data_IF_870065625966
#
_entry.id   IF_870065625966
#
_cell.length_a   1.000
_cell.length_b   1.000
_cell.length_c   1.000
_cell.angle_alpha   90.00
_cell.angle_beta   90.00
_cell.angle_gamma   90.00
#
_symmetry.space_group_name_H-M   'P 1'
#
loop_
_entity.id
_entity.type
_entity.pdbx_description
1 polymer ?
#
# COMPACT_ATOMS: atom_id res chain seq x y z
N UNK A 1 -7.61 17.28 -7.12
CA UNK A 1 -8.95 16.92 -7.76
C UNK A 1 -9.70 15.95 -6.51
N UNK A 2 -11.30 15.81 -6.54
CA UNK A 2 -11.84 14.63 -6.18
C UNK A 2 -11.62 13.52 -6.53
N UNK A 3 -11.64 12.31 -5.76
CA UNK A 3 -11.34 11.21 -6.74
C UNK A 3 -12.76 10.98 -7.76
N UNK A 4 -13.42 11.19 -6.81
CA UNK A 4 -14.99 10.74 -8.11
C UNK A 4 -14.77 11.63 -9.35
N UNK A 5 -14.05 12.41 -9.60
CA UNK A 5 -14.13 13.36 -11.21
C UNK A 5 -13.09 12.27 -11.81
N UNK A 6 -11.87 11.81 -11.33
CA UNK A 6 -11.30 10.96 -12.21
C UNK A 6 -11.91 9.63 -12.52
N UNK A 7 -12.88 9.12 -11.85
CA UNK A 7 -13.39 7.77 -11.98
C UNK A 7 -14.52 7.62 -13.41
N UNK A 8 -14.90 9.38 -13.37
CA UNK A 8 -16.28 9.68 -14.49
C UNK A 8 -15.63 9.39 -15.84
N UNK A 9 -14.86 9.98 -16.44
CA UNK A 9 -14.24 9.07 -17.88
C UNK A 9 -14.64 7.03 -17.68
N UNK A 10 -14.02 6.86 -16.68
CA UNK A 10 -13.24 5.35 -16.70
C UNK A 10 -15.62 4.49 -16.49
N UNK A 11 -16.40 5.22 -15.99
CA UNK A 11 -17.76 4.92 -15.82
C UNK A 11 -18.27 5.42 -17.02
N UNK A 12 -17.80 6.16 -17.92
CA UNK A 12 -18.48 6.32 -19.36
C UNK A 12 -18.20 5.94 -20.14
N UNK A 13 -17.02 4.80 -20.23
CA UNK A 13 -16.41 4.54 -21.00
C UNK A 13 -17.12 2.71 -20.54
N UNK A 14 -17.20 2.12 -19.21
CA UNK A 14 -17.56 1.59 -18.90
C UNK A 14 -19.20 0.92 -19.52
N UNK A 15 -20.16 2.31 -19.10
CA UNK A 15 -21.44 2.10 -19.61
C UNK A 15 -21.26 1.89 -20.84
N UNK A 16 -20.66 2.74 -21.75
CA UNK A 16 -20.56 2.54 -23.69
C UNK A 16 -20.34 1.30 -23.77
N UNK A 17 -19.58 0.03 -23.25
CA UNK A 17 -18.93 -1.03 -23.53
C UNK A 17 -19.70 -1.87 -22.82
N UNK A 18 -20.55 -1.81 -21.76
CA UNK A 18 -21.38 -2.42 -21.34
C UNK A 18 -22.84 -2.92 -22.34
N UNK A 19 -23.15 -1.47 -22.89
CA UNK A 19 -24.70 -1.08 -23.84
C UNK A 19 -23.79 -1.86 -25.51
N UNK A 20 -22.42 -1.96 -25.60
CA UNK A 20 -21.96 -2.26 -26.66
C UNK A 20 -21.84 -3.87 -27.01
N UNK A 21 -21.25 -4.62 -25.63
CA UNK A 21 -21.38 -6.02 -25.37
C UNK A 21 -21.93 -6.70 -25.17
N UNK A 22 -23.04 -6.06 -23.89
CA UNK A 22 -24.47 -6.26 -23.57
C UNK A 22 -23.97 -6.98 -22.25
N UNK A 23 -23.32 -6.54 -21.75
CA UNK A 23 -22.75 -6.91 -20.73
C UNK A 23 -22.35 -6.33 -19.51
N UNK A 24 -22.82 -5.91 -18.29
CA UNK A 24 -22.35 -5.08 -17.52
C UNK A 24 -21.41 -5.24 -16.41
N UNK A 25 -21.26 -6.45 -16.59
CA UNK A 25 -20.73 -7.62 -15.77
C UNK A 25 -19.03 -8.18 -16.83
N UNK A 26 -18.68 -7.76 -18.39
CA UNK A 26 -17.61 -8.27 -18.33
C UNK A 26 -16.50 -7.71 -17.66
N UNK A 27 -16.77 -6.39 -17.76
CA UNK A 27 -14.74 -6.16 -17.11
C UNK A 27 -14.36 -6.91 -16.14
N UNK A 28 -15.75 -7.87 -15.38
CA UNK A 28 -14.46 -8.87 -14.14
C UNK A 28 -14.39 -10.27 -14.58
N UNK A 29 -14.00 -10.11 -16.38
CA UNK A 29 -14.10 -11.93 -16.46
C UNK A 29 -12.56 -10.98 -17.39
N UNK A 30 -11.54 -10.01 -17.26
CA UNK A 30 -10.39 -9.62 -17.58
C UNK A 30 -9.19 -10.67 -16.86
N UNK A 31 -9.18 -10.37 -15.69
CA UNK A 31 -8.48 -11.58 -14.88
C UNK A 31 -9.22 -12.49 -13.98
N UNK A 32 -9.89 -14.07 -14.89
CA UNK A 32 -10.24 -14.64 -14.60
C UNK A 32 -10.07 -15.42 -12.78
N UNK A 33 -8.77 -15.64 -12.65
CA UNK A 33 -7.99 -15.85 -11.32
C UNK A 33 -8.37 -15.22 -10.39
N UNK A 34 -8.82 -13.88 -10.52
CA UNK A 34 -8.71 -13.18 -9.64
C UNK A 34 -10.38 -12.56 -9.23
N UNK A 35 -10.61 -12.18 -7.83
CA UNK A 35 -12.49 -12.18 -7.84
C UNK A 35 -12.69 -10.74 -8.84
N UNK A 36 -13.76 -10.69 -9.14
CA UNK A 36 -14.00 -9.94 -10.19
C UNK A 36 -13.25 -9.38 -10.92
N UNK A 37 -12.00 -10.40 -11.47
CA UNK A 37 -11.01 -9.56 -12.69
C UNK A 37 -10.50 -8.53 -11.64
N UNK A 38 -10.02 -8.36 -10.49
CA UNK A 38 -9.61 -7.39 -9.87
C UNK A 38 -10.09 -5.92 -10.06
N UNK A 39 -11.63 -5.91 -10.11
CA UNK A 39 -12.07 -4.61 -10.09
C UNK A 39 -12.52 -4.32 -8.61
N UNK A 40 -13.05 -5.23 -7.83
CA UNK A 40 -13.84 -4.80 -6.15
C UNK A 40 -13.14 -6.57 -5.13
N UNK A 41 -12.90 -6.45 -4.37
CA UNK A 41 -13.73 -7.49 -3.15
C UNK A 41 -12.31 -8.66 -3.46
N UNK A 42 -11.12 -8.51 -3.81
CA UNK A 42 -10.03 -9.09 -4.10
C UNK A 42 -8.73 -8.89 -2.74
N UNK A 43 -8.31 -10.11 -2.25
CA UNK A 43 -7.43 -10.13 -1.60
C UNK A 43 -6.04 -9.88 -1.73
N UNK A 44 -4.69 -9.33 -1.17
CA UNK A 44 -3.98 -9.63 -1.29
C UNK A 44 -2.91 -10.83 -1.15
N UNK A 45 -3.60 -12.16 -0.22
CA UNK A 45 -3.23 -13.42 -0.67
C UNK A 45 -3.47 -14.04 -1.57
N UNK A 46 -4.43 -13.65 -2.44
CA UNK A 46 -5.28 -13.87 -3.48
C UNK A 46 -3.77 -13.97 -4.73
N UNK A 47 -3.52 -12.24 -4.87
CA UNK A 47 -2.70 -12.42 -5.95
C UNK A 47 -1.18 -13.13 -5.64
N UNK A 48 -1.03 -13.04 -4.29
CA UNK A 48 0.61 -13.57 -3.80
C UNK A 48 0.34 -15.28 -4.06
N UNK A 49 -1.10 -16.06 -3.91
CA UNK A 49 -0.72 -17.29 -4.30
C UNK A 49 -0.40 -17.57 -5.83
N UNK A 50 -1.59 -16.82 -6.85
CA UNK A 50 -1.41 -17.48 -8.09
C UNK A 50 0.32 -16.67 -8.80
N UNK A 51 1.40 -16.15 -7.96
CA UNK A 51 1.86 -15.55 -8.49
C UNK A 51 3.01 -16.54 -8.57
N UNK A 52 3.58 -16.51 -9.98
CA UNK A 52 4.70 -17.51 -10.17
C UNK A 52 6.46 -17.52 -9.73
N UNK A 53 7.12 -18.54 -10.06
CA UNK A 53 8.03 -18.34 -8.73
C UNK A 53 9.11 -16.75 -8.75
N UNK A 54 9.22 -15.94 -10.38
CA UNK A 54 9.56 -15.01 -10.89
C UNK A 54 9.11 -13.74 -9.62
N UNK A 55 7.82 -13.70 -9.42
CA UNK A 55 7.55 -12.92 -8.71
C UNK A 55 7.47 -13.09 -7.25
N UNK A 56 7.31 -14.47 -7.11
CA UNK A 56 7.38 -14.78 -5.76
C UNK A 56 8.44 -14.46 -4.85
N UNK A 57 9.69 -14.72 -5.53
CA UNK A 57 11.01 -14.23 -5.07
C UNK A 57 11.43 -12.83 -5.22
N UNK A 58 10.52 -11.77 -5.58
CA UNK A 58 10.55 -10.57 -5.49
C UNK A 58 9.72 -10.09 -4.31
N UNK A 59 9.02 -10.74 -4.24
CA UNK A 59 7.70 -10.55 -3.00
C UNK A 59 8.11 -10.63 -1.81
N UNK A 60 8.29 -9.34 -0.83
CA UNK A 60 8.68 -9.41 0.47
C UNK A 60 7.97 -11.19 1.36
N UNK A 61 8.78 -11.83 2.05
CA UNK A 61 8.11 -12.42 2.75
C UNK A 61 6.80 -12.13 3.88
N UNK A 62 5.88 -13.26 3.67
CA UNK A 62 4.72 -13.11 4.62
C UNK A 62 4.57 -14.05 5.14
N UNK A 63 3.16 -13.77 6.17
CA UNK A 63 2.36 -15.01 6.24
C UNK A 63 1.40 -14.77 6.49
N UNK A 64 0.08 -15.20 7.36
CA UNK A 64 -1.45 -14.87 7.34
C UNK A 64 -1.79 -15.12 8.88
N UNK A 65 -2.31 -14.41 9.50
CA UNK A 65 -2.90 -14.83 10.69
C UNK A 65 -4.50 -14.20 10.74
N UNK A 66 -5.61 -15.33 11.05
CA UNK A 66 -6.44 -15.15 11.31
C UNK A 66 -6.78 -14.68 13.36
N UNK A 67 -8.34 -14.38 12.47
CA UNK A 67 -8.97 -13.38 13.69
C UNK A 67 -10.32 -14.45 14.76
N UNK A 68 -10.47 -15.39 14.09
CA UNK A 68 -11.40 -16.25 14.35
C UNK A 68 -11.16 -16.64 15.97
N UNK A 69 -9.99 -16.73 16.11
CA UNK A 69 -10.03 -17.23 17.87
C UNK A 69 -9.33 -16.25 18.20
N UNK A 70 -9.18 -15.71 19.27
CA UNK A 70 -8.14 -15.33 20.44
C UNK A 70 -6.83 -15.55 20.36
N UNK A 71 -6.47 -14.43 19.20
CA UNK A 71 -4.40 -15.34 19.47
C UNK A 71 -3.54 -15.65 20.62
N UNK A 72 -3.13 -16.94 20.47
CA UNK A 72 -2.10 -17.01 21.19
C UNK A 72 -0.79 -16.66 20.79
N UNK A 73 -0.11 -15.74 21.62
CA UNK A 73 1.47 -15.17 21.24
C UNK A 73 2.36 -16.36 20.54
N UNK A 74 2.09 -17.66 21.24
CA UNK A 74 3.29 -18.78 20.75
C UNK A 74 2.66 -19.30 19.63
N UNK A 75 1.28 -19.28 19.34
CA UNK A 75 1.27 -19.84 17.76
C UNK A 75 1.37 -18.58 16.59
N UNK A 76 1.09 -17.48 16.88
CA UNK A 76 1.54 -16.46 16.08
C UNK A 76 3.17 -16.56 15.68
N UNK A 77 3.57 -16.24 16.92
CA UNK A 77 5.57 -16.63 16.49
C UNK A 77 5.67 -17.66 16.16
N UNK A 78 5.38 -18.59 15.79
CA UNK A 78 5.58 -19.80 15.45
C UNK A 78 5.09 -20.10 13.60
N UNK A 79 4.08 -19.33 13.83
CA UNK A 79 3.36 -18.58 12.59
C UNK A 79 4.34 -18.23 11.42
N UNK A 80 5.23 -16.77 12.41
CA UNK A 80 5.76 -15.62 11.61
C UNK A 80 7.40 -16.85 11.57
N UNK A 81 7.96 -17.55 12.20
CA UNK A 81 9.43 -18.45 12.25
C UNK A 81 9.23 -19.23 11.50
N UNK A 82 7.90 -19.92 10.82
CA UNK A 82 8.09 -20.68 9.57
C UNK A 82 7.44 -20.52 8.81
N UNK A 83 7.21 -19.04 8.61
CA UNK A 83 7.83 -18.42 7.22
C UNK A 83 8.96 -17.61 6.74
N UNK A 84 9.87 -17.81 7.80
CA UNK A 84 10.84 -16.45 8.36
C UNK A 84 10.91 -15.18 8.55
N UNK A 85 10.10 -14.67 9.22
CA UNK A 85 9.39 -13.54 9.58
C UNK A 85 10.16 -13.48 10.94
N UNK A 86 10.49 -12.19 10.99
CA UNK A 86 11.28 -11.16 11.76
C UNK A 86 10.52 -9.87 11.90
N UNK A 87 11.01 -9.35 13.71
CA UNK A 87 10.14 -7.87 13.52
C UNK A 87 11.36 -7.44 13.35
N UNK A 88 11.14 -5.90 12.81
CA UNK A 88 9.30 -5.48 12.76
C UNK A 88 8.60 -5.83 11.40
N UNK A 89 7.88 -6.20 11.61
CA UNK A 89 6.81 -6.29 10.22
C UNK A 89 5.45 -5.21 9.80
N UNK A 90 5.21 -4.89 9.08
CA UNK A 90 3.73 -4.61 8.26
C UNK A 90 2.70 -5.53 8.85
N UNK A 91 1.58 -5.62 9.38
CA UNK A 91 0.31 -5.71 9.81
C UNK A 91 -0.23 -4.92 9.01
N UNK A 92 -1.75 -5.91 8.11
CA UNK A 92 -2.42 -4.91 6.90
C UNK A 92 -3.21 -6.04 7.29
N UNK A 93 -4.62 -5.90 7.08
CA UNK A 93 -5.84 -6.66 6.28
C UNK A 93 -5.76 -7.16 5.04
N UNK A 94 -6.10 -8.37 5.06
CA UNK A 94 -5.99 -9.30 3.47
C UNK A 94 -6.73 -8.62 2.72
N UNK A 95 -8.13 -7.72 2.75
CA UNK A 95 -8.97 -7.14 2.27
C UNK A 95 -9.04 -5.89 2.81
N UNK A 96 -8.17 -4.58 2.38
CA UNK A 96 -8.22 -3.69 2.81
C UNK A 96 -7.27 -1.90 1.58
N UNK A 97 -8.45 -1.10 2.20
CA UNK A 97 -8.23 0.00 0.80
C UNK A 97 -7.28 1.10 1.93
N UNK A 98 -6.27 1.80 0.81
CA UNK A 98 -6.14 3.01 1.07
C UNK A 98 -5.42 3.02 2.15
N UNK A 99 -4.72 1.63 2.82
CA UNK A 99 -3.78 1.82 3.87
C UNK A 99 -4.37 1.24 5.18
N UNK A 100 -6.15 1.68 5.00
CA UNK A 100 -6.68 1.67 6.66
C UNK A 100 -6.43 0.05 7.15
N UNK A 101 -6.08 0.28 8.42
CA UNK A 101 -5.31 -1.10 9.13
C UNK A 101 -3.95 -1.27 9.13
N UNK A 102 -3.24 -0.78 8.39
CA UNK A 102 -1.85 -0.82 7.97
C UNK A 102 -1.23 -0.57 9.00
N UNK A 103 0.12 -1.22 9.89
CA UNK A 103 0.26 -1.04 11.01
C UNK A 103 1.91 -1.28 11.01
N UNK A 104 3.01 -0.48 10.67
CA UNK A 104 4.38 -1.27 11.59
C UNK A 104 4.35 -2.27 12.92
N UNK A 105 4.69 -2.92 13.39
CA UNK A 105 4.93 -3.66 14.46
C UNK A 105 6.72 -4.10 14.83
N UNK A 106 6.85 -3.69 15.85
CA UNK A 106 8.39 -3.47 16.46
C UNK A 106 8.63 -4.84 17.50
N UNK A 107 7.33 -5.46 17.68
CA UNK A 107 7.38 -6.22 18.44
C UNK A 107 5.72 -7.42 18.96
N UNK A 108 6.22 -8.42 19.72
CA UNK A 108 5.36 -9.08 19.80
C UNK A 108 4.25 -8.53 20.48
N UNK A 109 3.88 -7.69 21.48
CA UNK A 109 3.41 -6.80 22.57
C UNK A 109 2.86 -5.84 21.49
N UNK A 110 3.05 -5.79 20.69
CA UNK A 110 2.35 -4.20 19.69
C UNK A 110 1.58 -5.34 18.81
N UNK A 111 2.27 -6.28 18.19
CA UNK A 111 1.10 -7.53 17.71
C UNK A 111 0.04 -7.80 17.91
N UNK A 112 0.14 -8.45 19.08
CA UNK A 112 -0.81 -8.88 20.23
C UNK A 112 -1.82 -7.87 20.11
N UNK A 113 -1.58 -6.79 20.57
CA UNK A 113 -2.71 -5.37 20.53
C UNK A 113 -3.22 -5.17 19.33
N UNK A 114 -2.23 -5.29 18.11
CA UNK A 114 -3.20 -5.02 17.10
C UNK A 114 -4.14 -6.16 16.50
N UNK A 115 -3.90 -6.96 16.61
CA UNK A 115 -4.67 -8.45 16.36
C UNK A 115 -6.04 -8.54 17.11
N UNK A 116 -5.71 -7.80 18.74
CA UNK A 116 -7.04 -8.23 19.16
C UNK A 116 -7.91 -6.87 19.32
N UNK A 117 -7.42 -6.07 18.84
CA UNK A 117 -8.23 -4.70 18.19
C UNK A 117 -9.04 -5.11 16.82
N UNK A 118 -8.14 -5.44 16.40
CA UNK A 118 -8.40 -5.99 14.98
C UNK A 118 -10.60 -6.27 14.74
N UNK A 119 -10.97 -6.24 13.76
CA UNK A 119 -12.02 -7.20 13.86
C UNK A 119 -11.85 -8.76 13.44
N UNK A 120 -12.73 -9.13 14.29
CA UNK A 120 -12.99 -10.65 14.22
C UNK A 120 -13.44 -11.38 13.10
N UNK A 121 -12.90 -12.53 12.78
CA UNK A 121 -13.41 -13.44 11.61
C UNK A 121 -12.61 -12.19 10.56
N UNK A 122 -11.80 -12.07 10.57
CA UNK A 122 -10.67 -11.38 9.48
C UNK A 122 -9.64 -12.66 9.25
N UNK A 123 -9.05 -11.53 8.32
CA UNK A 123 -7.41 -12.25 7.86
C UNK A 123 -6.27 -10.91 7.90
N UNK A 124 -5.26 -11.07 8.53
CA UNK A 124 -4.46 -9.84 9.14
C UNK A 124 -2.69 -10.66 8.20
N UNK A 125 -2.57 -10.10 7.33
CA UNK A 125 -1.44 -10.53 6.67
C UNK A 125 -0.39 -9.66 7.28
N UNK A 126 0.68 -10.55 7.90
CA UNK A 126 2.10 -9.72 8.27
C UNK A 126 2.94 -9.95 7.26
N UNK A 127 4.19 -9.53 6.81
CA UNK A 127 4.72 -8.87 5.66
C UNK A 127 5.75 -7.99 6.20
N UNK A 128 7.15 -8.55 5.46
CA UNK A 128 8.45 -8.34 5.83
C UNK A 128 8.59 -6.46 5.87
N UNK A 129 8.98 -5.76 7.17
CA UNK A 129 8.87 -4.50 6.94
C UNK A 129 10.48 -4.72 5.74
N UNK A 130 10.00 -3.53 4.80
CA UNK A 130 10.98 -2.70 3.84
C UNK A 130 11.20 -1.55 4.32
N UNK A 131 12.50 -1.43 4.53
CA UNK A 131 12.88 -0.16 4.98
C UNK A 131 13.38 1.28 3.94
N UNK A 132 13.07 0.67 2.80
CA UNK A 132 13.55 1.67 1.27
C UNK A 132 13.12 2.73 1.62
N UNK A 133 12.92 4.06 0.52
CA UNK A 133 12.79 5.36 1.15
C UNK A 133 11.18 5.83 -0.37
N UNK A 134 11.80 4.50 -1.41
CA UNK A 134 11.19 4.47 -2.65
C UNK A 134 9.91 3.59 -2.71
N UNK A 135 8.97 3.89 -3.54
CA UNK A 135 8.03 3.31 -3.83
C UNK A 135 7.83 3.27 -5.38
N UNK A 136 7.62 2.25 -6.58
CA UNK A 136 6.81 2.99 -7.44
C UNK A 136 6.24 1.78 -8.03
N UNK A 137 5.17 2.72 -8.38
CA UNK A 137 4.20 1.44 -9.00
C UNK A 137 4.43 1.38 -10.81
N UNK A 138 4.17 0.18 -11.31
CA UNK A 138 4.34 0.07 -12.79
C UNK A 138 3.24 0.16 -13.45
N UNK A 139 2.66 0.75 -14.46
CA UNK A 139 1.33 0.29 -15.48
C UNK A 139 1.97 0.10 -16.59
N UNK A 140 1.51 -1.34 -16.75
CA UNK A 140 2.41 -2.12 -17.72
C UNK A 140 1.38 -2.97 -18.86
N UNK A 141 1.05 -3.06 -19.72
CA UNK A 141 0.58 -3.79 -20.61
C UNK A 141 1.28 -4.28 -21.84
N UNK A 142 0.62 -5.69 -22.18
CA UNK A 142 0.82 -6.53 -22.97
C UNK A 142 -0.03 -7.56 -24.06
N UNK A 143 0.45 -6.68 -25.35
CA UNK A 143 -0.80 -7.43 -26.33
C UNK A 143 -0.61 -8.46 -26.72
N UNK A 144 -2.13 -9.44 -26.45
CA UNK A 144 -2.05 -10.50 -26.55
C UNK A 144 -1.92 -11.35 -27.97
N UNK A 145 -2.34 -10.62 -29.03
CA UNK A 145 -1.90 -10.93 -30.71
C UNK A 145 -0.25 -11.18 -31.44
N UNK A 146 -0.03 -9.60 -30.28
CA UNK A 146 1.16 -9.30 -31.06
C UNK A 146 2.24 -9.68 -30.05
N UNK A 147 1.95 -10.35 -29.03
CA UNK A 147 3.16 -10.17 -28.01
C UNK A 147 3.85 -8.72 -27.52
N UNK A 148 3.77 -7.72 -27.51
CA UNK A 148 4.39 -6.76 -27.87
C UNK A 148 4.27 -6.25 -26.26
N UNK A 149 5.06 -5.64 -25.06
CA UNK A 149 4.84 -5.02 -24.25
C UNK A 149 5.04 -3.73 -24.10
N UNK A 150 4.00 -3.07 -23.30
CA UNK A 150 4.21 -1.67 -23.41
C UNK A 150 4.53 -0.90 -21.66
N UNK A 151 5.18 -0.10 -21.55
CA UNK A 151 5.57 0.59 -19.93
C UNK A 151 4.38 1.62 -20.31
N UNK A 152 3.67 1.83 -19.79
CA UNK A 152 2.34 3.02 -20.31
C UNK A 152 2.37 4.25 -19.13
N UNK A 153 3.10 3.49 -18.02
CA UNK A 153 3.26 4.40 -16.77
C UNK A 153 4.37 3.86 -15.49
N UNK A 154 5.08 5.09 -15.06
CA UNK A 154 5.54 4.80 -13.55
C UNK A 154 4.98 5.85 -12.89
N UNK A 155 4.71 5.42 -11.38
CA UNK A 155 4.27 6.39 -10.94
C UNK A 155 5.35 6.39 -9.22
N UNK A 156 5.87 7.48 -9.34
CA UNK A 156 7.26 7.54 -7.87
C UNK A 156 5.96 7.64 -6.76
N UNK A 157 5.91 7.14 -5.95
CA UNK A 157 5.81 7.24 -4.73
C UNK A 157 6.34 7.80 -3.48
N UNK A 158 6.45 8.94 -3.33
CA UNK A 158 7.34 9.27 -1.56
C UNK A 158 6.23 9.06 -0.40
N UNK A 159 6.73 8.85 0.82
CA UNK A 159 6.27 8.71 1.93
C UNK A 159 6.11 10.52 2.65
N UNK A 160 5.11 10.40 3.15
CA UNK A 160 5.10 11.84 3.84
C UNK A 160 6.56 12.19 4.56
N UNK A 161 6.70 13.31 4.54
CA UNK A 161 7.90 13.67 4.81
C UNK A 161 8.10 15.03 5.18
N UNK A 162 9.35 15.65 5.83
CA UNK A 162 9.29 17.47 6.01
C UNK A 162 11.16 17.09 5.69
N UNK A 163 11.49 18.26 5.26
CA UNK A 163 12.66 18.99 4.69
C UNK A 163 13.28 19.94 6.09
N UNK A 164 14.14 19.89 7.22
CA UNK A 164 14.78 20.84 7.91
C UNK A 164 15.64 22.10 7.36
N UNK A 165 15.39 22.88 8.11
CA UNK A 165 15.59 24.33 7.41
C UNK A 165 16.78 24.76 8.54
N UNK A 166 16.94 23.62 9.78
CA UNK A 166 18.11 23.93 10.71
C UNK A 166 17.74 24.94 11.80
N UNK A 167 16.18 25.33 11.79
CA UNK A 167 15.54 26.45 12.62
C UNK A 167 14.36 25.83 13.77
N UNK A 168 13.08 25.06 12.72
CA UNK A 168 12.31 24.51 12.97
C UNK A 168 12.60 22.98 13.55
N UNK A 169 11.52 23.17 14.50
CA UNK A 169 10.66 21.33 14.76
C UNK A 169 10.66 21.05 13.91
N UNK A 170 10.73 19.83 14.09
CA UNK A 170 9.58 18.91 13.24
C UNK A 170 8.08 18.70 13.08
N UNK A 171 7.94 19.26 14.63
CA UNK A 171 6.36 19.16 15.05
C UNK A 171 5.56 20.86 13.96
N UNK A 172 7.10 21.89 13.90
CA UNK A 172 6.84 22.73 13.58
C UNK A 172 6.51 22.99 11.52
N UNK A 173 8.23 22.25 11.20
CA UNK A 173 7.55 21.73 10.18
C UNK A 173 6.53 21.13 9.41
N UNK A 174 6.20 19.73 10.03
CA UNK A 174 4.46 19.77 10.21
C UNK A 174 3.48 20.41 10.11
N UNK A 175 3.37 21.26 11.09
CA UNK A 175 2.24 22.21 10.93
C UNK A 175 2.52 23.62 10.37
N UNK A 176 3.52 23.41 9.33
CA UNK A 176 3.67 24.21 8.17
C UNK A 176 3.62 23.71 6.73
N UNK A 177 3.67 22.48 6.80
CA UNK A 177 3.09 22.01 5.23
C UNK A 177 1.79 21.01 5.36
N UNK A 178 0.94 21.59 4.45
CA UNK A 178 0.04 21.05 4.42
C UNK A 178 -0.70 20.17 4.52
N UNK A 179 0.36 19.33 3.50
CA UNK A 179 0.10 17.60 2.86
C UNK A 179 0.83 16.75 4.45
N UNK A 180 1.69 17.29 5.44
CA UNK A 180 2.25 16.65 6.40
C UNK A 180 1.39 17.19 7.46
N UNK A 181 0.48 18.07 7.39
CA UNK A 181 -0.46 17.87 8.47
C UNK A 181 -1.51 16.49 8.90
N UNK A 182 -1.60 16.21 7.50
CA UNK A 182 -3.09 15.27 7.19
C UNK A 182 -2.62 14.06 8.17
N UNK A 183 -1.26 13.75 8.24
CA UNK A 183 -0.67 12.74 9.29
C UNK A 183 -1.35 12.86 10.90
N UNK A 184 -1.79 13.74 10.90
CA UNK A 184 -2.15 14.30 12.70
C UNK A 184 -3.86 13.78 12.70
N UNK A 185 -4.41 13.16 11.34
CA UNK A 185 -5.94 12.85 11.14
C UNK A 185 -5.80 10.93 11.61
N UNK A 186 -4.72 10.37 11.54
CA UNK A 186 -3.90 8.88 11.39
C UNK A 186 -2.40 8.41 11.76
N UNK A 187 -2.45 9.41 13.30
CA UNK A 187 -1.58 8.46 14.11
C UNK A 187 -1.01 7.46 14.01
N UNK A 188 -1.54 6.28 13.94
CA UNK A 188 -1.44 4.86 13.79
C UNK A 188 -0.34 4.89 12.12
N UNK A 189 -0.62 5.51 11.46
CA UNK A 189 0.53 5.45 10.42
C UNK A 189 2.04 6.73 10.48
N UNK A 190 1.41 7.25 11.79
CA UNK A 190 3.00 7.36 12.20
C UNK A 190 4.45 6.93 11.97
N UNK A 191 5.24 7.62 11.41
CA UNK A 191 6.61 6.91 11.66
C UNK A 191 7.41 7.35 13.12
N UNK A 192 8.22 6.46 13.40
CA UNK A 192 8.87 6.96 14.97
C UNK A 192 9.61 7.94 14.75
N UNK A 193 9.10 9.19 15.11
CA UNK A 193 10.21 10.02 14.62
C UNK A 193 10.40 11.39 15.74
N UNK A 194 10.99 11.96 16.94
CA UNK A 194 11.36 13.10 17.40
C UNK A 194 10.61 14.12 17.31
N UNK A 195 9.49 14.59 17.73
CA UNK A 195 8.68 15.64 17.10
C UNK A 195 9.53 17.62 18.04
N UNK A 196 10.19 17.15 19.02
CA UNK A 196 11.21 17.93 19.37
C UNK A 196 12.43 18.40 18.47
N UNK A 197 13.11 17.81 18.08
CA UNK A 197 13.90 17.17 16.74
C UNK A 197 13.96 18.43 16.48
N UNK A 198 15.31 19.36 15.88
CA UNK A 198 15.64 20.52 14.78
C UNK A 198 16.02 19.69 13.66
N UNK A 199 15.80 19.32 12.63
CA UNK A 199 16.51 18.52 11.60
C UNK A 199 17.34 19.76 10.83
N UNK A 200 18.41 19.12 11.03
CA UNK A 200 19.38 20.15 9.83
C UNK A 200 18.83 20.37 8.41
N UNK A 201 19.57 21.37 8.40
CA UNK A 201 18.96 22.29 6.72
C UNK A 201 19.43 21.14 6.02
N UNK A 202 18.36 20.52 5.15
CA UNK A 202 17.86 19.63 3.70
C UNK A 202 18.06 18.32 4.43
N UNK A 203 18.44 18.06 5.97
CA UNK A 203 17.79 16.81 6.28
C UNK A 203 16.38 16.16 5.57
N UNK A 204 15.75 14.92 5.30
CA UNK A 204 14.56 14.31 5.08
C UNK A 204 14.63 13.71 5.96
N UNK A 205 13.16 14.03 6.94
CA UNK A 205 13.09 13.44 8.16
C UNK A 205 11.58 12.71 7.17
N UNK A 206 11.25 11.26 7.62
CA UNK A 206 10.02 10.69 7.21
C UNK A 206 9.01 10.36 8.33
N UNK A 207 7.70 10.67 7.93
CA UNK A 207 7.16 10.93 8.81
C UNK A 207 5.97 9.79 8.96
N UNK A 208 6.18 8.89 8.05
CA UNK A 208 5.09 7.53 8.19
C UNK A 208 5.70 6.96 7.33
N UNK A 209 5.38 5.39 7.32
CA UNK A 209 5.41 4.09 7.20
C UNK A 209 4.78 4.05 5.63
N UNK A 210 3.44 4.32 5.56
CA UNK A 210 2.53 4.49 4.33
C UNK A 210 2.80 5.37 3.36
N UNK A 211 3.02 5.48 2.37
CA UNK A 211 2.92 6.35 1.28
C UNK A 211 1.89 6.70 0.63
N UNK A 212 0.64 6.89 1.79
CA UNK A 212 -0.54 7.70 0.95
C UNK A 212 -1.05 9.08 1.02
N UNK A 213 -1.61 9.18 -0.50
CA UNK A 213 -1.85 10.79 -0.33
C UNK A 213 -2.79 11.06 1.18
N UNK A 214 -3.44 10.55 1.39
CA UNK A 214 -4.28 10.78 2.63
C UNK A 214 -3.88 11.18 3.94
N UNK A 215 -2.23 10.58 4.05
CA UNK A 215 -1.47 11.02 5.05
C UNK A 215 -0.23 11.66 4.86
N UNK A 216 -0.54 12.55 3.47
CA UNK A 216 0.69 13.51 3.14
C UNK A 216 1.56 12.87 2.25
N UNK A 217 1.49 11.68 2.07
CA UNK A 217 2.15 11.14 0.90
C UNK A 217 2.46 11.35 -0.83
N UNK A 218 2.88 11.99 -1.56
CA UNK A 218 3.24 12.55 -2.93
C UNK A 218 3.39 11.42 -4.15
N UNK A 219 2.88 11.37 -4.96
CA UNK A 219 2.95 11.20 -6.12
C UNK A 219 3.46 11.56 -7.24
N UNK A 220 4.74 11.70 -8.05
CA UNK A 220 4.87 12.08 -9.07
C UNK A 220 4.81 11.25 -10.47
N UNK A 221 5.03 11.62 -11.68
CA UNK A 221 5.34 10.84 -13.06
C UNK A 221 6.46 10.35 -12.91
N UNK A 222 6.89 9.47 -12.97
CA UNK A 222 8.32 8.58 -12.87
C UNK A 222 8.61 8.20 -14.34
N UNK A 223 7.89 7.73 -15.21
CA UNK A 223 7.90 7.75 -16.67
C UNK A 223 8.90 9.49 -17.02
N UNK A 224 9.84 8.56 -17.96
CA UNK A 224 10.83 9.30 -19.24
C UNK A 224 9.48 10.05 -19.73
N UNK A 225 9.37 11.22 -20.21
CA UNK A 225 8.49 12.22 -21.30
C UNK A 225 8.55 11.23 -22.65
N UNK A 226 7.43 10.05 -22.64
CA UNK A 226 7.32 9.19 -23.95
C UNK A 226 6.74 10.05 -24.75
N UNK A 227 7.88 10.01 -25.76
CA UNK A 227 7.70 10.99 -27.31
C UNK A 227 6.74 9.86 -28.02
N UNK A 228 5.99 9.99 -28.69
CA UNK A 228 5.34 9.40 -29.89
C UNK A 228 6.03 9.84 -30.70
N UNK A 229 7.16 9.21 -31.50
CA UNK A 229 7.74 9.07 -32.84
C UNK A 229 6.39 8.43 -34.01
#
# INVERSE_FOLDING_TARGET
MPKWLICIPLAVQWLWLAVRYRSTTLPSAANPCITAGGLVGEGKLEYFKDMGARARAATATYCSVRTDLVPCPVDVLQIMAKAGLEFPVIAKPDLGLCGYGVQKIDDLAALMRYLEAFPRNEVVVLQEYLSDEGEAGIFYARDPETDQSHLLGVALRYYPRVIGDGVRSTAALIDADPRARRLRDAPHHAAACDLLHIPARDEVVRLATIGSTRVGGLYRNGAPAYRHN
#
